data_IF_628825207485
#
_entry.id   IF_628825207485
#
_cell.length_a   1.000
_cell.length_b   1.000
_cell.length_c   1.000
_cell.angle_alpha   90.00
_cell.angle_beta   90.00
_cell.angle_gamma   90.00
#
_symmetry.space_group_name_H-M   'P 1'
#
loop_
_entity.id
_entity.type
_entity.pdbx_description
1 polymer ?
#
# COMPACT_ATOMS: atom_id res chain seq x y z
N UNK A 1 21.23 -4.83 -0.22
CA UNK A 1 22.06 -4.18 -1.53
C UNK A 1 21.54 -2.45 -1.67
N UNK A 2 20.25 -2.32 -1.63
CA UNK A 2 19.74 -1.12 -1.51
C UNK A 2 20.05 -0.12 -0.65
N UNK A 3 19.60 -0.77 0.65
CA UNK A 3 20.10 0.20 1.57
C UNK A 3 21.51 0.71 1.63
N UNK A 4 22.27 -0.46 0.89
CA UNK A 4 23.83 0.48 1.17
C UNK A 4 24.13 1.24 0.32
N UNK A 5 23.68 2.00 -0.41
CA UNK A 5 23.30 2.98 -0.99
C UNK A 5 22.92 4.30 -0.09
N UNK A 6 22.26 3.92 1.30
CA UNK A 6 22.17 5.45 2.35
C UNK A 6 21.05 5.67 2.19
N UNK A 7 19.55 5.42 1.51
CA UNK A 7 18.89 6.63 1.13
C UNK A 7 18.69 7.06 2.17
N UNK A 8 18.15 8.56 1.54
CA UNK A 8 17.31 9.19 2.86
C UNK A 8 15.58 8.91 2.85
N UNK A 9 14.80 8.52 1.55
CA UNK A 9 13.39 7.75 1.76
C UNK A 9 13.65 6.76 1.30
N UNK A 10 13.36 5.74 1.80
CA UNK A 10 12.53 4.39 1.01
C UNK A 10 10.99 5.05 0.84
N UNK A 11 10.56 4.11 -0.60
CA UNK A 11 9.07 4.79 -0.56
C UNK A 11 7.87 3.61 -1.06
N UNK A 12 6.93 3.48 -0.08
CA UNK A 12 5.81 2.27 -0.09
C UNK A 12 4.74 2.72 -1.00
N UNK A 13 4.26 2.55 -2.56
CA UNK A 13 3.82 2.76 -3.14
C UNK A 13 2.34 1.82 -2.63
N UNK A 14 1.68 1.80 -1.83
CA UNK A 14 0.34 0.97 -1.50
C UNK A 14 -0.70 0.74 -2.26
N UNK A 15 -1.09 1.25 -3.05
CA UNK A 15 -1.98 1.35 -3.64
C UNK A 15 -1.90 0.25 -5.09
N UNK A 16 -1.09 0.60 -5.52
CA UNK A 16 -0.49 0.54 -6.97
C UNK A 16 0.08 -1.15 -6.69
N UNK A 17 0.74 -1.22 -5.66
CA UNK A 17 0.86 -2.65 -5.26
C UNK A 17 -0.05 -3.55 -4.49
N UNK A 18 -0.82 -3.15 -3.61
CA UNK A 18 -2.28 -3.77 -3.47
C UNK A 18 -3.22 -4.49 -4.78
N UNK A 19 -3.45 -3.26 -5.27
CA UNK A 19 -4.52 -3.92 -6.45
C UNK A 19 -3.67 -4.63 -7.70
N UNK A 20 -2.31 -4.33 -8.26
CA UNK A 20 -1.98 -5.23 -8.52
C UNK A 20 -1.91 -6.57 -8.47
N UNK A 21 -1.84 -6.93 -6.80
CA UNK A 21 -1.45 -8.36 -6.19
C UNK A 21 -2.98 -8.83 -6.04
N UNK A 22 -4.09 -7.89 -6.25
CA UNK A 22 -5.29 -8.57 -6.11
C UNK A 22 -5.67 -8.85 -7.57
N UNK A 23 -5.38 -8.18 -8.60
CA UNK A 23 -5.95 -8.27 -10.18
C UNK A 23 -4.65 -9.91 -9.99
N UNK A 24 -3.94 -10.03 -10.17
CA UNK A 24 -2.60 -11.31 -10.52
C UNK A 24 -3.24 -12.55 -9.31
N UNK A 25 -4.05 -12.38 -8.32
CA UNK A 25 -4.99 -13.29 -7.84
C UNK A 25 -5.86 -13.73 -8.18
N UNK A 26 -7.07 -12.75 -8.37
CA UNK A 26 -8.22 -12.48 -9.23
C UNK A 26 -7.56 -13.58 -10.87
N UNK A 27 -7.48 -13.18 -11.36
CA UNK A 27 -6.71 -14.05 -13.23
C UNK A 27 -6.19 -15.29 -12.95
N UNK A 28 -5.29 -15.12 -11.49
CA UNK A 28 -5.03 -17.01 -11.22
C UNK A 28 -5.46 -17.93 -10.96
N UNK A 29 -6.95 -17.37 -9.77
CA UNK A 29 -7.82 -18.43 -9.44
C UNK A 29 -8.79 -19.05 -10.81
N UNK A 30 -8.85 -17.78 -11.16
CA UNK A 30 -9.72 -18.76 -12.57
C UNK A 30 -8.92 -19.80 -13.28
N UNK A 31 -7.49 -19.80 -13.27
CA UNK A 31 -6.46 -20.88 -13.70
C UNK A 31 -7.25 -21.84 -15.16
N UNK A 32 -8.14 -20.79 -16.23
CA UNK A 32 -7.87 -21.09 -17.75
C UNK A 32 -7.05 -20.58 -18.48
N UNK A 33 -7.36 -21.20 -20.06
CA UNK A 33 -6.57 -20.45 -20.45
C UNK A 33 -6.20 -19.12 -21.40
N UNK A 34 -7.52 -18.64 -21.45
CA UNK A 34 -7.95 -17.23 -21.71
C UNK A 34 -7.34 -16.29 -20.20
N UNK A 35 -7.71 -16.94 -18.88
CA UNK A 35 -6.85 -15.91 -18.03
C UNK A 35 -5.61 -15.95 -17.83
N UNK A 36 -4.95 -16.95 -18.37
CA UNK A 36 -3.26 -16.89 -18.51
C UNK A 36 -2.95 -16.00 -19.33
N UNK A 37 -3.65 -16.05 -20.50
CA UNK A 37 -3.09 -14.84 -21.22
C UNK A 37 -3.54 -13.46 -20.62
N UNK A 38 -4.94 -13.16 -20.59
CA UNK A 38 -5.20 -11.94 -19.98
C UNK A 38 -3.56 -11.53 -18.71
N UNK A 39 -3.56 -12.57 -18.10
CA UNK A 39 -2.57 -12.50 -16.94
C UNK A 39 -0.89 -12.40 -17.48
N UNK A 40 -1.00 -12.32 -18.67
CA UNK A 40 0.09 -12.37 -19.38
C UNK A 40 0.02 -10.93 -20.26
N UNK A 41 -0.49 -10.50 -20.60
CA UNK A 41 -0.96 -9.38 -21.09
C UNK A 41 -0.97 -7.81 -19.40
N UNK A 42 -1.33 -8.14 -18.30
CA UNK A 42 -1.16 -7.71 -17.72
C UNK A 42 0.11 -7.49 -17.11
N UNK A 43 0.85 -8.88 -17.15
CA UNK A 43 2.10 -8.42 -16.79
C UNK A 43 3.23 -7.29 -17.73
N UNK A 44 2.66 -7.78 -18.74
CA UNK A 44 3.30 -6.53 -20.03
C UNK A 44 3.08 -5.02 -19.64
N UNK A 45 1.40 -4.90 -19.39
CA UNK A 45 0.82 -3.45 -19.31
C UNK A 45 1.48 -2.94 -17.57
N UNK A 46 2.15 -4.35 -16.90
CA UNK A 46 2.24 -3.24 -15.65
C UNK A 46 4.20 -3.42 -15.23
N UNK A 47 4.58 -3.05 -16.62
CA UNK A 47 6.12 -3.81 -16.41
C UNK A 47 7.02 -5.14 -15.53
N UNK A 48 5.89 -5.72 -15.83
CA UNK A 48 6.36 -7.33 -14.78
C UNK A 48 7.37 -8.23 -15.57
N UNK A 49 7.80 -7.89 -17.35
CA UNK A 49 8.04 -8.37 -18.07
C UNK A 49 7.92 -8.00 -19.33
N UNK A 50 9.11 -7.86 -20.28
CA UNK A 50 9.00 -7.29 -21.22
C UNK A 50 8.11 -7.22 -22.48
N UNK A 51 7.18 -6.36 -23.27
CA UNK A 51 6.77 -7.12 -24.31
C UNK A 51 7.23 -8.29 -25.05
N UNK A 52 8.66 -7.89 -25.45
CA UNK A 52 9.33 -9.23 -25.96
C UNK A 52 9.62 -10.22 -25.18
N UNK A 53 8.87 -10.65 -24.11
CA UNK A 53 9.09 -11.75 -23.85
C UNK A 53 8.60 -12.91 -24.68
N UNK A 54 9.33 -14.06 -24.54
CA UNK A 54 8.91 -15.56 -24.58
C UNK A 54 7.95 -16.84 -23.36
N UNK A 55 7.91 -15.45 -22.73
CA UNK A 55 7.58 -16.84 -21.12
C UNK A 55 6.24 -17.54 -21.69
N UNK A 56 6.08 -18.91 -21.60
CA UNK A 56 4.84 -19.80 -21.70
C UNK A 56 3.82 -19.52 -20.98
N UNK A 57 2.66 -19.31 -21.22
CA UNK A 57 1.76 -19.71 -19.96
C UNK A 57 2.13 -20.59 -18.51
N UNK A 58 2.64 -21.15 -18.71
CA UNK A 58 3.16 -22.20 -17.36
C UNK A 58 4.42 -21.16 -16.53
N UNK A 59 5.34 -20.51 -17.45
CA UNK A 59 5.75 -19.74 -16.67
C UNK A 59 5.38 -18.12 -15.95
N UNK A 60 4.23 -17.82 -17.08
CA UNK A 60 3.73 -16.81 -16.25
C UNK A 60 2.92 -17.16 -15.31
N UNK A 61 1.90 -18.41 -15.15
CA UNK A 61 1.47 -18.77 -14.00
C UNK A 61 2.62 -19.15 -12.70
N UNK A 62 3.68 -19.69 -12.97
CA UNK A 62 4.72 -19.85 -11.60
C UNK A 62 5.12 -18.45 -11.33
N UNK A 63 5.33 -17.57 -12.07
CA UNK A 63 5.79 -16.34 -11.55
C UNK A 63 4.70 -15.35 -10.79
N UNK A 64 3.65 -15.97 -11.30
CA UNK A 64 2.02 -15.02 -10.41
C UNK A 64 1.99 -15.92 -9.09
N UNK A 65 2.31 -16.85 -8.75
CA UNK A 65 2.57 -17.87 -7.59
C UNK A 65 3.50 -17.40 -6.58
N UNK A 66 4.88 -17.37 -7.55
CA UNK A 66 6.02 -16.37 -6.56
C UNK A 66 5.51 -15.13 -6.18
N UNK A 67 4.87 -13.95 -6.94
CA UNK A 67 4.76 -12.97 -6.77
C UNK A 67 3.96 -12.79 -5.20
N UNK A 68 2.64 -13.98 -6.02
CA UNK A 68 1.82 -13.82 -4.57
C UNK A 68 2.73 -14.31 -3.39
N UNK A 69 3.31 -15.71 -3.19
CA UNK A 69 3.63 -16.00 -2.36
C UNK A 69 4.73 -15.27 -1.70
N UNK A 70 5.40 -14.36 -1.88
CA UNK A 70 6.68 -13.48 -2.21
C UNK A 70 5.65 -12.15 -1.26
N UNK A 71 4.70 -11.70 -1.55
CA UNK A 71 3.65 -10.35 -0.92
C UNK A 71 2.69 -11.05 0.12
N UNK A 72 2.66 -12.46 0.76
CA UNK A 72 1.92 -13.25 1.47
C UNK A 72 0.75 -12.84 1.73
N UNK A 73 0.18 -13.07 0.51
CA UNK A 73 -1.30 -12.57 -0.06
C UNK A 73 -2.48 -13.12 0.99
N UNK A 74 -2.04 -14.76 1.54
CA UNK A 74 -3.13 -15.42 1.57
C UNK A 74 -3.16 -15.55 3.11
N UNK A 75 -2.65 -14.49 4.20
CA UNK A 75 -2.81 -14.38 5.43
C UNK A 75 -3.45 -12.55 6.16
N UNK A 76 -3.34 -12.21 7.01
CA UNK A 76 -3.86 -11.18 7.48
C UNK A 76 -2.32 -9.96 7.30
N UNK A 77 -1.08 -10.58 7.32
CA UNK A 77 -0.26 -9.96 7.05
C UNK A 77 0.48 -9.17 5.77
N UNK A 78 -0.52 -9.74 4.78
CA UNK A 78 0.21 -9.24 2.99
C UNK A 78 -1.45 -8.91 2.62
N UNK A 79 -2.57 -8.94 2.99
CA UNK A 79 -3.92 -9.22 2.35
C UNK A 79 -4.13 -7.62 2.24
N UNK A 80 -4.00 -7.26 3.31
CA UNK A 80 -4.11 -5.62 3.61
C UNK A 80 -3.48 -4.73 2.61
N UNK A 81 -2.30 -5.05 1.66
CA UNK A 81 -1.26 -4.94 0.58
C UNK A 81 -0.42 -4.17 0.86
N UNK A 82 -0.03 -3.71 2.73
CA UNK A 82 1.00 -3.49 3.44
C UNK A 82 2.22 -4.20 3.66
N UNK A 83 2.23 -5.54 3.10
CA UNK A 83 3.44 -6.40 3.23
C UNK A 83 4.95 -5.61 2.77
N UNK A 84 4.49 -4.65 1.56
CA UNK A 84 6.12 -4.36 1.42
C UNK A 84 6.13 -2.99 2.45
N UNK A 85 5.34 -3.02 3.23
CA UNK A 85 5.32 -1.99 4.23
C UNK A 85 6.20 -2.38 5.85
N UNK A 86 5.19 -3.35 5.88
CA UNK A 86 6.03 -4.49 6.96
C UNK A 86 7.41 -4.62 6.88
N UNK A 87 7.91 -5.23 5.77
CA UNK A 87 9.00 -5.52 5.36
C UNK A 87 10.32 -4.09 5.62
N UNK A 88 9.59 -3.27 4.69
CA UNK A 88 10.60 -2.01 4.86
C UNK A 88 10.64 -1.83 6.61
N UNK A 89 9.74 -1.54 7.32
CA UNK A 89 10.11 -1.46 9.11
C UNK A 89 10.67 -2.23 9.81
N UNK A 90 10.70 -3.25 9.62
CA UNK A 90 11.62 -4.54 9.88
C UNK A 90 12.93 -4.49 9.63
N UNK A 91 13.40 -4.00 8.29
CA UNK A 91 14.68 -3.60 7.82
C UNK A 91 14.70 -2.42 8.27
N UNK A 92 13.89 -0.92 8.48
CA UNK A 92 14.85 -0.24 9.63
C UNK A 92 15.19 -0.34 10.73
N UNK A 93 14.28 -1.04 11.55
CA UNK A 93 14.81 -1.76 12.64
C UNK A 93 16.36 -2.50 12.85
N UNK A 94 16.48 -3.18 11.88
CA UNK A 94 17.74 -3.68 11.87
C UNK A 94 19.11 -3.35 10.83
N UNK A 95 18.82 -1.82 10.86
CA UNK A 95 19.82 -1.15 9.95
C UNK A 95 20.37 -0.26 11.05
N UNK A 96 21.88 0.27 10.34
CA UNK A 96 22.06 1.71 11.17
C UNK A 96 22.05 2.73 10.47
N UNK A 97 20.99 3.13 10.20
CA UNK A 97 20.80 4.39 9.43
C UNK A 97 19.66 4.81 9.70
N UNK A 98 20.11 5.91 10.71
CA UNK A 98 19.41 6.91 11.55
C UNK A 98 18.47 8.07 10.86
N UNK A 99 19.06 8.40 9.59
CA UNK A 99 18.14 9.58 8.95
C UNK A 99 17.26 8.99 7.94
N UNK A 100 17.88 7.70 7.91
CA UNK A 100 16.46 7.48 6.76
C UNK A 100 15.04 7.19 7.03
N UNK A 101 14.13 7.78 6.53
CA UNK A 101 12.74 8.06 6.36
C UNK A 101 11.82 6.74 5.83
N UNK A 102 10.87 6.15 5.96
CA UNK A 102 10.15 5.26 5.03
C UNK A 102 8.65 6.15 4.88
N UNK A 103 8.46 6.51 3.64
CA UNK A 103 7.12 7.27 3.18
C UNK A 103 6.42 6.07 2.77
N UNK A 104 5.09 5.72 3.35
CA UNK A 104 4.12 5.71 2.50
C UNK A 104 3.03 6.31 2.23
N UNK A 105 2.66 6.15 1.06
CA UNK A 105 1.95 6.85 -0.20
C UNK A 105 1.10 6.11 -1.32
N UNK A 106 0.53 6.75 -1.80
CA UNK A 106 -0.49 6.37 -2.59
C UNK A 106 -1.59 5.78 -2.23
N UNK A 107 -2.09 6.84 -1.40
CA UNK A 107 -3.28 5.79 -0.50
C UNK A 107 -4.34 6.29 -1.23
N UNK A 108 -5.37 5.42 -1.29
CA UNK A 108 -6.96 5.69 -1.47
C UNK A 108 -7.78 4.64 -0.89
N UNK A 109 -9.33 5.41 -0.67
CA UNK A 109 -10.42 4.21 -0.88
C UNK A 109 -10.59 4.21 1.21
N UNK A 110 -11.51 3.35 1.19
CA UNK A 110 -11.89 3.35 2.99
C UNK A 110 -11.00 2.77 3.60
N UNK A 111 -10.41 1.81 2.81
CA UNK A 111 -8.98 0.98 3.71
C UNK A 111 -7.87 0.85 4.16
N UNK A 112 -7.41 1.70 3.27
CA UNK A 112 -5.92 2.43 3.53
C UNK A 112 -5.29 3.03 4.68
N UNK A 113 -6.32 3.86 5.30
CA UNK A 113 -5.45 4.40 6.41
C UNK A 113 -5.84 3.77 6.99
N UNK A 114 -6.91 3.32 7.58
CA UNK A 114 -7.15 2.43 8.74
C UNK A 114 -5.84 1.21 9.33
N UNK A 115 -6.40 0.73 7.87
CA UNK A 115 -5.08 -0.37 8.09
C UNK A 115 -4.48 0.25 8.32
N UNK A 116 -3.25 1.55 7.99
CA UNK A 116 -1.89 2.21 7.75
C UNK A 116 -1.78 1.97 9.91
N UNK A 117 -2.89 2.71 10.04
CA UNK A 117 -2.95 3.64 11.51
C UNK A 117 -2.73 1.85 12.50
N UNK A 118 -3.79 1.20 12.32
CA UNK A 118 -3.59 0.13 12.98
C UNK A 118 -2.28 -0.78 12.85
N UNK A 119 -1.31 -0.99 11.70
CA UNK A 119 0.11 -0.91 11.66
C UNK A 119 0.46 -0.68 12.03
N UNK A 120 0.54 0.44 12.62
CA UNK A 120 1.86 2.32 13.04
C UNK A 120 1.44 1.51 14.43
N UNK A 121 0.40 1.56 14.75
CA UNK A 121 0.02 0.96 16.69
C UNK A 121 0.33 -0.34 17.16
N UNK A 122 1.09 -1.83 16.01
CA UNK A 122 1.52 -2.64 16.34
C UNK A 122 2.86 -2.16 17.70
N UNK A 123 2.75 -3.09 18.57
CA UNK A 123 4.10 -3.36 19.49
C UNK A 123 4.90 -4.14 18.48
N UNK A 124 5.19 -4.51 17.77
CA UNK A 124 6.27 -4.69 16.51
C UNK A 124 7.26 -3.45 16.44
N UNK A 125 6.52 -2.63 15.88
CA UNK A 125 6.72 -1.02 15.15
C UNK A 125 7.26 -0.09 15.87
N UNK A 126 6.89 0.04 17.38
CA UNK A 126 6.74 1.44 18.30
C UNK A 126 8.20 1.64 18.13
N UNK A 127 9.39 1.44 17.91
CA UNK A 127 10.63 1.94 18.19
C UNK A 127 11.28 2.40 16.65
N UNK A 128 10.05 2.35 15.23
CA UNK A 128 10.28 3.00 14.01
C UNK A 128 9.54 3.87 13.61
N UNK A 129 8.40 3.44 13.89
CA UNK A 129 7.12 4.45 13.75
C UNK A 129 7.62 6.12 13.19
N UNK A 130 8.52 6.54 14.37
CA UNK A 130 9.22 7.95 13.85
C UNK A 130 9.56 7.87 12.75
N UNK A 131 9.79 7.35 12.02
CA UNK A 131 10.52 6.79 10.82
C UNK A 131 10.08 7.50 9.69
N UNK A 132 8.42 7.19 10.17
CA UNK A 132 7.38 7.24 8.96
C UNK A 132 7.02 8.14 8.32
N UNK A 133 6.88 8.44 7.39
CA UNK A 133 6.10 9.58 6.93
C UNK A 133 5.14 9.68 5.88
N UNK A 134 3.61 10.16 6.28
CA UNK A 134 2.67 9.28 5.45
C UNK A 134 2.22 10.69 4.32
N UNK A 135 2.20 10.62 3.41
CA UNK A 135 1.55 11.22 2.34
C UNK A 135 0.88 11.07 1.50
N UNK A 136 -0.41 12.00 1.67
CA UNK A 136 -1.78 11.74 0.95
C UNK A 136 -2.49 13.22 0.73
N UNK A 137 -3.32 13.04 -0.15
CA UNK A 137 -4.16 14.31 -0.39
C UNK A 137 -4.82 14.67 0.59
N UNK A 138 -4.48 16.05 1.30
CA UNK A 138 -5.36 17.18 2.67
C UNK A 138 -6.71 16.33 2.07
N UNK A 139 -7.45 16.01 1.77
CA UNK A 139 -9.17 15.84 1.83
C UNK A 139 -9.57 13.70 1.87
N UNK A 140 -8.42 13.34 1.69
CA UNK A 140 -8.03 12.03 1.58
C UNK A 140 -8.09 11.93 3.49
N UNK A 141 -7.08 12.65 3.92
CA UNK A 141 -6.46 12.52 5.39
C UNK A 141 -7.54 13.46 6.18
N UNK A 142 -7.97 14.22 6.05
CA UNK A 142 -9.36 14.73 6.37
C UNK A 142 -10.80 14.06 6.92
N UNK A 143 -10.82 12.74 6.21
CA UNK A 143 -11.41 12.04 6.28
C UNK A 143 -11.77 10.70 7.48
N UNK A 144 -10.35 10.30 8.03
CA UNK A 144 -10.07 10.39 9.09
C UNK A 144 -9.36 10.68 9.97
N UNK A 145 -8.72 11.95 10.10
CA UNK A 145 -8.23 12.43 11.15
C UNK A 145 -8.97 13.57 11.52
N UNK A 146 -9.91 13.91 11.37
CA UNK A 146 -11.42 14.75 11.52
C UNK A 146 -12.52 14.10 12.09
N UNK A 147 -12.92 14.26 12.79
CA UNK A 147 -15.16 14.45 13.05
C UNK A 147 -15.66 15.20 12.17
N UNK A 148 -17.03 14.51 11.28
CA UNK A 148 -17.28 15.47 10.67
C UNK A 148 -18.40 16.10 11.35
N UNK A 149 -19.00 15.01 12.86
CA UNK A 149 -19.70 16.40 13.87
C UNK A 149 -18.88 17.72 14.11
N UNK A 150 -17.77 17.96 13.78
CA UNK A 150 -16.91 19.25 14.05
C UNK A 150 -17.07 20.11 12.52
N UNK A 151 -17.91 20.10 11.55
CA UNK A 151 -17.98 20.68 10.38
C UNK A 151 -19.53 20.86 10.66
N UNK A 152 -20.11 19.86 11.25
CA UNK A 152 -22.19 20.11 11.35
C UNK A 152 -21.90 21.60 12.58
N UNK A 153 -21.22 21.10 13.74
CA UNK A 153 -20.98 22.03 14.66
C UNK A 153 -20.48 23.63 14.50
N UNK A 154 -19.58 23.73 13.81
CA UNK A 154 -19.32 24.82 12.99
C UNK A 154 -20.22 25.52 12.14
N UNK A 155 -20.68 24.71 11.51
CA UNK A 155 -21.86 25.12 10.47
C UNK A 155 -23.11 25.61 11.29
N UNK A 156 -23.84 25.19 12.41
CA UNK A 156 -24.51 25.68 13.27
C UNK A 156 -23.99 26.76 13.93
N UNK A 157 -22.93 26.62 14.54
CA UNK A 157 -22.80 27.74 15.57
C UNK A 157 -22.60 29.59 14.34
N UNK A 158 -21.76 29.11 13.02
CA UNK A 158 -21.93 30.45 12.49
C UNK A 158 -23.20 30.91 11.59
N UNK A 159 -24.19 29.54 11.66
CA UNK A 159 -25.33 30.20 11.60
C UNK A 159 -26.18 30.72 12.68
N UNK A 160 -26.26 29.98 13.40
CA UNK A 160 -26.47 30.71 14.72
C UNK A 160 -25.76 32.48 15.27
N UNK A 161 -24.61 32.78 14.71
CA UNK A 161 -24.03 33.97 14.71
C UNK A 161 -24.36 35.16 13.88
N UNK A 162 -25.00 34.26 12.88
CA UNK A 162 -25.74 35.20 12.09
C UNK A 162 -26.90 36.14 12.24
N UNK A 163 -27.86 35.04 12.90
CA UNK A 163 -29.30 34.98 13.47
C UNK A 163 -28.89 36.25 14.79
N UNK A 164 -27.91 36.38 14.85
CA UNK A 164 -28.36 37.23 16.61
C UNK A 164 -27.84 38.85 16.11
N UNK A 165 -28.51 39.35 14.70
CA UNK A 165 -28.63 41.02 14.40
C UNK A 165 -29.46 41.64 15.29
#
# INVERSE_FOLDING_TARGET
>A
LALQARPYFINSFIRHRGMASKSIKALLEKNDARSLEDLKAFFIEKDFIPPTNSLSASDVKKMAERILKYRNTDNREGSDGLDAVRHNLRLLKNTNLPDTRLIICSMEGEENYPDIDKLLAEPEFSDVVNKVVITAEPQYLAKFTTTPQVISYQRRFMNAAKGQK
#
